data_IF_113988259334
#
_entry.id   IF_113988259334
#
_cell.length_a   1.000
_cell.length_b   1.000
_cell.length_c   1.000
_cell.angle_alpha   90.00
_cell.angle_beta   90.00
_cell.angle_gamma   90.00
#
_symmetry.space_group_name_H-M   'P 1'
#
loop_
_entity.id
_entity.type
_entity.pdbx_description
1 polymer ?
#
# COMPACT_ATOMS: atom_id res chain seq x y z
N UNK A 1 -7.23 0.94 11.67
CA UNK A 1 -6.81 1.58 10.10
C UNK A 1 -4.72 1.04 10.64
N UNK A 2 -4.00 1.06 11.38
CA UNK A 2 -2.54 0.77 11.48
C UNK A 2 -2.66 -0.77 11.83
N UNK A 3 -3.65 -1.62 12.50
CA UNK A 3 -3.95 -2.76 12.32
C UNK A 3 -3.57 -3.66 11.36
N UNK A 4 -4.11 -3.93 10.29
CA UNK A 4 -3.86 -4.22 8.55
C UNK A 4 -2.57 -4.19 8.40
N UNK A 5 -1.60 -3.15 8.32
CA UNK A 5 -0.20 -2.87 7.80
C UNK A 5 0.36 -3.48 9.12
N UNK A 6 0.36 -3.83 10.15
CA UNK A 6 0.61 -4.56 11.70
C UNK A 6 0.86 -5.95 11.05
N UNK A 7 -0.24 -6.53 10.56
CA UNK A 7 -0.54 -7.65 10.64
C UNK A 7 0.41 -8.67 9.09
N UNK A 8 -0.19 -7.99 7.98
CA UNK A 8 0.20 -8.36 6.82
C UNK A 8 1.92 -7.55 6.79
N UNK A 9 2.84 -7.08 7.94
CA UNK A 9 3.97 -6.66 7.72
C UNK A 9 4.59 -6.10 6.68
N UNK A 10 3.46 -5.20 6.33
CA UNK A 10 3.33 -4.90 5.22
C UNK A 10 4.92 -3.63 4.35
N UNK A 11 5.55 -2.81 5.66
CA UNK A 11 6.83 -2.16 4.92
C UNK A 11 7.96 -3.19 4.87
N UNK A 12 7.57 -4.39 5.91
CA UNK A 12 9.07 -5.24 6.12
C UNK A 12 8.70 -6.25 4.21
N UNK A 13 7.40 -6.51 3.76
CA UNK A 13 7.57 -7.11 2.86
C UNK A 13 7.11 -6.70 1.50
N UNK A 14 7.32 -5.35 1.12
CA UNK A 14 7.58 -4.57 0.42
C UNK A 14 9.30 -4.51 0.16
N UNK A 15 9.83 -3.96 1.44
CA UNK A 15 11.30 -4.58 1.29
C UNK A 15 11.67 -5.87 1.07
N UNK A 16 11.25 -6.76 1.19
CA UNK A 16 11.47 -8.05 0.96
C UNK A 16 11.36 -8.47 0.13
N UNK A 17 10.23 -8.08 -0.86
CA UNK A 17 9.83 -8.52 -2.25
C UNK A 17 11.02 -7.76 -3.22
N UNK A 18 11.39 -6.50 -2.55
CA UNK A 18 12.50 -6.00 -3.57
C UNK A 18 14.10 -6.14 -3.45
N UNK A 19 13.93 -7.18 -2.45
CA UNK A 19 15.46 -7.98 -1.66
C UNK A 19 15.34 -9.32 -2.80
N UNK A 20 14.19 -9.80 -3.21
CA UNK A 20 13.84 -11.10 -3.84
C UNK A 20 13.60 -10.60 -5.80
N UNK A 21 13.90 -9.64 -5.65
CA UNK A 21 14.13 -9.30 -7.15
C UNK A 21 12.94 -8.31 -7.90
N UNK A 22 11.87 -8.22 -7.12
CA UNK A 22 10.77 -7.35 -7.93
C UNK A 22 11.27 -5.77 -7.99
N UNK A 23 10.93 -5.14 -8.77
CA UNK A 23 10.64 -3.77 -9.08
C UNK A 23 10.10 -2.93 -7.65
N UNK A 24 10.37 -2.20 -7.53
CA UNK A 24 9.85 -1.05 -6.66
C UNK A 24 8.38 -1.15 -6.34
N UNK A 25 7.77 -1.02 -8.19
CA UNK A 25 6.39 -0.64 -8.12
C UNK A 25 5.83 -2.12 -7.87
N UNK A 26 6.07 -3.59 -8.35
CA UNK A 26 5.59 -5.03 -8.36
C UNK A 26 5.47 -5.21 -6.62
N UNK A 27 6.73 -4.56 -6.40
CA UNK A 27 6.66 -5.06 -4.54
C UNK A 27 5.55 -4.71 -3.70
N UNK A 28 5.22 -3.01 -3.85
CA UNK A 28 3.94 -2.51 -3.30
C UNK A 28 2.94 -2.88 -4.09
N UNK A 29 2.52 -3.36 -5.20
CA UNK A 29 1.42 -3.73 -5.61
C UNK A 29 1.38 -4.95 -4.92
N UNK A 30 1.70 -6.34 -4.65
CA UNK A 30 2.07 -7.06 -3.94
C UNK A 30 1.84 -7.07 -2.58
N UNK A 31 2.20 -6.28 -1.88
CA UNK A 31 1.93 -5.89 -0.69
C UNK A 31 0.66 -5.71 -0.62
N UNK A 32 0.44 -4.89 -1.16
CA UNK A 32 -1.44 -4.15 -1.12
C UNK A 32 -2.09 -5.32 -1.43
N UNK A 33 -1.61 -6.18 -2.38
CA UNK A 33 -2.55 -7.44 -2.60
C UNK A 33 -2.21 -8.65 -1.23
N UNK A 34 -1.45 -8.58 -0.54
CA UNK A 34 -1.36 -8.85 0.30
C UNK A 34 -2.41 -8.96 1.58
N UNK A 35 -2.35 -7.72 1.94
CA UNK A 35 -3.67 -6.81 2.87
C UNK A 35 -4.65 -7.29 2.35
N UNK A 36 -4.85 -7.06 1.36
CA UNK A 36 -6.25 -7.66 0.52
C UNK A 36 -6.68 -8.91 0.84
N UNK A 37 -6.33 -10.04 1.17
CA UNK A 37 -5.76 -11.50 1.42
C UNK A 37 -6.26 -11.77 3.20
N UNK A 38 -5.77 -10.37 3.56
CA UNK A 38 -6.32 -10.59 5.68
C UNK A 38 -7.77 -10.73 5.47
N UNK A 39 -8.47 -10.28 4.75
CA UNK A 39 -10.24 -10.40 4.84
C UNK A 39 -11.01 -9.81 5.38
N UNK A 40 -12.31 -9.92 5.85
CA UNK A 40 -13.14 -9.85 6.98
C UNK A 40 -13.20 -8.22 7.43
N UNK A 41 -12.89 -8.72 8.95
CA UNK A 41 -13.33 -7.07 9.54
C UNK A 41 -11.82 -6.50 9.78
N UNK A 42 -10.86 -6.84 9.26
CA UNK A 42 -9.52 -6.37 9.17
C UNK A 42 -9.48 -5.13 7.56
N UNK A 43 -10.32 -5.11 6.79
CA UNK A 43 -10.08 -4.46 5.35
C UNK A 43 -10.46 -3.25 5.92
N UNK A 44 -9.57 -2.12 5.79
CA UNK A 44 -9.77 -0.73 6.15
C UNK A 44 -8.75 -0.17 5.22
N UNK A 45 -8.86 1.24 4.78
CA UNK A 45 -7.86 2.07 3.72
C UNK A 45 -7.03 2.23 4.28
N UNK A 46 -6.45 1.64 3.24
CA UNK A 46 -4.84 1.77 3.50
C UNK A 46 -4.40 2.96 2.03
N UNK A 47 -2.98 3.24 3.24
CA UNK A 47 -1.72 4.30 1.75
C UNK A 47 -0.07 3.60 2.37
N UNK A 48 0.35 3.70 1.40
CA UNK A 48 1.75 3.10 1.68
C UNK A 48 2.62 3.86 0.64
N UNK A 49 3.96 4.73 0.92
CA UNK A 49 4.93 5.50 0.29
C UNK A 49 5.90 4.54 0.20
N UNK A 50 7.02 4.28 -0.85
CA UNK A 50 8.02 3.18 -0.91
C UNK A 50 9.29 4.13 -1.48
N UNK A 51 9.98 3.74 -1.67
CA UNK A 51 11.25 4.63 -1.73
C UNK A 51 12.48 3.13 -1.79
N UNK A 52 13.16 2.94 -2.79
CA UNK A 52 14.20 1.90 -3.42
C UNK A 52 15.51 3.28 -3.30
N UNK A 53 16.75 2.02 -2.82
CA UNK A 53 17.97 2.74 -2.83
C UNK A 53 18.43 3.75 -4.27
N UNK A 54 18.46 3.56 -5.14
CA UNK A 54 18.29 4.35 -6.39
C UNK A 54 17.60 5.47 -6.36
N UNK A 55 16.95 6.40 -5.48
CA UNK A 55 16.03 7.23 -4.52
C UNK A 55 14.56 6.85 -5.86
N UNK A 56 14.58 6.28 -6.79
CA UNK A 56 12.86 5.67 -7.36
C UNK A 56 12.04 5.78 -6.12
N UNK A 57 11.01 6.18 -6.44
CA UNK A 57 9.17 6.22 -4.93
C UNK A 57 8.70 5.39 -6.33
N UNK A 58 7.36 5.48 -5.33
CA UNK A 58 6.00 4.97 -5.58
C UNK A 58 5.41 4.91 -4.25
N UNK A 59 3.88 4.97 -4.66
CA UNK A 59 2.99 5.21 -3.76
C UNK A 59 1.31 4.64 -4.19
N UNK A 60 1.20 3.67 -2.79
CA UNK A 60 0.19 3.04 -3.19
C UNK A 60 -1.36 3.44 -2.56
N UNK A 61 -2.49 2.79 -3.05
CA UNK A 61 -3.80 3.52 -1.86
C UNK A 61 -4.71 2.49 -2.05
N UNK A 62 -5.25 2.43 -1.20
CA UNK A 62 -7.02 1.48 -1.57
C UNK A 62 -7.97 2.08 -1.74
N UNK A 63 -7.74 3.77 -1.73
CA UNK A 63 -8.70 4.51 -2.09
C UNK A 63 -8.41 5.27 -3.29
N UNK A 64 -9.18 5.64 -4.55
CA UNK A 64 -9.38 6.58 -5.20
C UNK A 64 -8.69 7.34 -5.69
N UNK A 65 -8.02 8.05 -6.28
CA UNK A 65 -7.63 9.75 -6.61
C UNK A 65 -7.25 10.15 -5.42
N UNK A 66 -6.04 9.78 -4.85
CA UNK A 66 -5.54 10.22 -3.59
C UNK A 66 -4.07 10.49 -3.73
N UNK A 67 -3.60 11.35 -3.50
CA UNK A 67 -2.14 12.00 -3.76
C UNK A 67 -1.07 11.22 -2.93
N UNK A 68 0.33 11.58 -3.01
CA UNK A 68 1.31 11.92 -2.21
C UNK A 68 2.25 13.41 -3.07
N UNK A 69 3.10 13.70 -1.71
CA UNK A 69 3.87 14.46 -2.05
C UNK A 69 5.85 13.73 -2.15
N UNK A 70 6.34 14.24 -2.61
CA UNK A 70 7.92 13.98 -2.80
C UNK A 70 8.89 15.68 -2.77
N UNK A 71 9.67 15.60 -2.37
CA UNK A 71 10.38 16.19 -2.64
C UNK A 71 12.41 15.96 -2.87
N UNK A 72 13.23 16.29 -3.61
CA UNK A 72 14.10 15.45 -3.62
C UNK A 72 15.20 16.73 -3.73
N UNK A 73 16.49 16.77 -3.55
CA UNK A 73 17.51 17.60 -2.92
C UNK A 73 17.51 18.39 -4.05
N UNK A 74 17.78 18.12 -5.96
CA UNK A 74 17.40 19.03 -7.04
C UNK A 74 16.53 19.83 -7.40
N UNK A 75 15.54 19.40 -6.35
CA UNK A 75 14.12 20.38 -6.47
C UNK A 75 13.82 21.58 -5.85
N UNK A 76 13.75 22.64 -6.75
CA UNK A 76 13.21 24.06 -5.97
C UNK A 76 11.90 24.08 -4.87
N UNK A 77 10.88 22.91 -5.54
CA UNK A 77 9.48 23.00 -4.90
C UNK A 77 9.49 21.60 -4.72
N UNK A 78 8.14 21.07 -3.64
CA UNK A 78 7.94 19.94 -3.38
C UNK A 78 6.65 19.63 -4.67
N UNK A 79 6.78 18.11 -5.13
CA UNK A 79 5.53 17.83 -6.13
C UNK A 79 4.79 16.68 -5.61
N UNK A 80 3.46 16.85 -6.32
CA UNK A 80 2.25 16.31 -6.02
C UNK A 80 1.85 15.21 -7.07
N UNK A 81 2.06 13.42 -6.83
CA UNK A 81 1.93 12.80 -7.94
C UNK A 81 0.48 11.90 -7.12
N UNK A 82 -0.14 11.38 -8.28
CA UNK A 82 -1.25 10.51 -7.88
C UNK A 82 -0.84 9.52 -7.28
N UNK A 83 -1.23 8.66 -6.71
CA UNK A 83 -1.10 7.16 -6.41
C UNK A 83 -1.18 6.23 -6.83
N UNK A 84 -0.69 4.78 -7.12
CA UNK A 84 -1.65 3.60 -7.96
C UNK A 84 -2.43 3.42 -6.93
N UNK A 85 -3.82 3.05 -7.25
CA UNK A 85 -4.93 2.43 -6.65
C UNK A 85 -5.29 0.92 -6.98
N UNK A 86 -5.17 0.41 -6.00
CA UNK A 86 -5.10 -0.86 -5.89
C UNK A 86 -6.41 -1.06 -5.01
N UNK A 87 -7.40 -1.50 -5.49
CA UNK A 87 -8.96 -1.97 -4.85
C UNK A 87 -8.64 -3.22 -4.14
N UNK A 88 -9.45 -2.61 -2.77
CA UNK A 88 -10.12 -4.22 -1.91
C UNK A 88 -11.35 -4.44 -2.34
N UNK A 89 -11.21 -6.42 -1.89
CA UNK A 89 -11.84 -7.22 -2.12
C UNK A 89 -13.14 -7.02 -0.78
N UNK A 90 -13.98 -6.41 -1.92
CA UNK A 90 -14.92 -5.85 -1.08
C UNK A 90 -15.76 -7.10 0.57
N UNK A 91 -16.31 -6.05 1.80
CA UNK A 91 -16.21 -6.82 2.33
C UNK A 91 -17.42 -7.71 2.63
N UNK A 92 -17.87 -9.22 2.01
CA UNK A 92 -18.83 -10.06 2.25
C UNK A 92 -18.96 -10.11 3.99
N UNK A 93 -20.23 -8.92 4.22
CA UNK A 93 -20.66 -9.30 5.33
C UNK A 93 -21.52 -10.63 5.36
N UNK A 94 -20.68 -11.69 6.64
CA UNK A 94 -21.47 -12.26 6.81
C UNK A 94 -22.60 -12.32 7.92
N UNK A 95 -23.44 -12.08 7.54
CA UNK A 95 -24.46 -11.67 8.53
C UNK A 95 -24.59 -12.84 9.24
N UNK A 96 -23.78 -12.46 10.82
CA UNK A 96 -23.99 -13.46 12.00
C UNK A 96 -25.81 -13.53 12.55
N UNK A 97 -26.15 -14.80 12.17
CA UNK A 97 -27.99 -14.97 12.92
C UNK A 97 -27.38 -14.53 14.72
N UNK A 98 -28.47 -13.70 14.69
CA UNK A 98 -28.31 -13.14 16.10
C UNK A 98 -28.00 -14.70 16.75
N UNK A 99 -27.16 -14.57 18.51
CA UNK A 99 -27.68 -15.12 19.40
C UNK A 99 -28.13 -14.08 20.27
#
# INVERSE_FOLDING_TARGET
MGEMAIRAATAHSIVFYMKMGLSLVDAGQRAMEDLNSLGGRFLSGMRVITLDKEGNHAAFSSLPDTIYVYQRADMSAPAKVARTYVPQKTKKYISNPKR
#
